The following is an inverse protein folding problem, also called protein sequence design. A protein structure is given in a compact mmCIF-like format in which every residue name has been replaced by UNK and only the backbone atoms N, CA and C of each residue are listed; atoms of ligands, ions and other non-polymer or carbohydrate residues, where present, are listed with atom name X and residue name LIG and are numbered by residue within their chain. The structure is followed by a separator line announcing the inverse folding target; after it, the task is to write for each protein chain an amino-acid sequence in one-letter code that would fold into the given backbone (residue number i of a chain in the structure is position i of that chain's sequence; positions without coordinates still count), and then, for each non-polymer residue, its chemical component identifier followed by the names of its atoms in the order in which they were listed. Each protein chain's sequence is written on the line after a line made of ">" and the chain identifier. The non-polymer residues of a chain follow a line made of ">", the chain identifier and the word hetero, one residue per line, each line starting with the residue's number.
data_IF_514910856567
#
_entry.id   IF_514910856567
#
_cell.length_a   1.000
_cell.length_b   1.000
_cell.length_c   1.000
_cell.angle_alpha   90.00
_cell.angle_beta   90.00
_cell.angle_gamma   90.00
#
_symmetry.space_group_name_H-M   'P 1'
#
loop_
_entity.id
_entity.type
_entity.pdbx_description
1 polymer ?
#
# COMPACT_ATOMS: atom_id res chain seq x y z
N UNK A 1 -16.49 17.66 -1.21
CA UNK A 1 -17.61 17.16 0.09
C UNK A 1 -17.44 15.58 -0.21
N UNK A 2 -16.75 15.39 0.78
CA UNK A 2 -16.86 13.67 0.58
C UNK A 2 -17.95 12.75 0.96
N UNK A 3 -18.67 12.19 -0.06
CA UNK A 3 -19.82 11.64 0.01
C UNK A 3 -20.16 10.37 0.89
N UNK A 4 -21.20 10.32 2.07
CA UNK A 4 -20.85 9.51 2.64
C UNK A 4 -20.36 7.38 2.60
N UNK A 5 -20.01 7.07 0.82
CA UNK A 5 -20.10 6.50 -0.19
C UNK A 5 -18.62 6.19 -0.34
N UNK A 6 -18.06 7.18 0.11
CA UNK A 6 -16.41 7.45 -0.05
C UNK A 6 -15.48 7.11 1.34
N UNK A 7 -14.54 6.29 0.49
CA UNK A 7 -13.47 6.35 1.61
C UNK A 7 -12.03 6.78 0.92
N UNK A 8 -10.96 7.06 1.91
CA UNK A 8 -10.14 7.94 1.31
C UNK A 8 -9.00 6.51 1.75
N UNK A 9 -7.76 6.93 0.46
CA UNK A 9 -7.38 5.43 -0.20
C UNK A 9 -5.94 6.18 -0.46
N UNK A 10 -5.19 5.47 0.58
CA UNK A 10 -3.46 5.99 0.30
C UNK A 10 -3.36 4.61 -0.43
N UNK A 11 -1.99 5.24 -1.16
CA UNK A 11 -1.39 3.97 -2.37
C UNK A 11 0.05 4.45 -2.64
N UNK A 12 0.80 3.00 -2.29
CA UNK A 12 2.34 4.00 -2.18
C UNK A 12 2.98 3.24 -3.93
N UNK A 13 4.07 3.39 -4.79
CA UNK A 13 4.09 2.94 -6.26
C UNK A 13 5.72 3.29 -5.80
N UNK A 14 6.18 3.06 -7.13
CA UNK A 14 7.20 2.96 -7.73
C UNK A 14 8.13 2.53 -6.87
N UNK A 15 8.12 1.28 -5.32
CA UNK A 15 9.21 1.00 -4.74
C UNK A 15 8.73 -0.55 -4.85
N UNK A 16 9.35 -1.30 -3.95
CA UNK A 16 9.24 -2.48 -3.69
C UNK A 16 8.42 -3.27 -2.30
N UNK A 17 7.52 -4.14 -2.60
CA UNK A 17 7.38 -4.94 -1.28
C UNK A 17 8.60 -5.60 -0.75
N UNK A 18 8.78 -5.21 0.23
CA UNK A 18 10.11 -6.51 0.97
C UNK A 18 9.25 -7.39 2.20
N UNK A 19 9.00 -8.92 2.21
CA UNK A 19 8.61 -9.79 2.99
C UNK A 19 9.66 -9.72 3.95
N UNK A 20 9.47 -9.91 5.38
CA UNK A 20 9.89 -10.86 6.27
C UNK A 20 9.31 -11.00 7.41
N UNK A 21 10.11 -12.17 8.33
CA UNK A 21 9.47 -12.84 8.91
C UNK A 21 8.42 -12.51 9.85
N UNK A 22 6.90 -12.71 9.28
CA UNK A 22 5.51 -12.46 9.68
C UNK A 22 5.42 -10.64 9.35
N UNK A 23 5.87 -9.98 9.10
CA UNK A 23 5.60 -8.98 8.41
C UNK A 23 6.31 -8.54 6.86
N UNK A 24 4.81 -7.70 6.12
CA UNK A 24 5.34 -6.70 4.78
C UNK A 24 5.66 -5.35 4.90
N UNK A 25 6.59 -4.88 4.31
CA UNK A 25 6.79 -3.36 4.55
C UNK A 25 7.21 -2.90 3.25
N UNK A 26 6.91 -1.67 2.27
CA UNK A 26 6.92 -1.53 1.11
C UNK A 26 8.28 -0.18 1.72
N UNK A 27 9.20 -0.78 0.90
CA UNK A 27 10.47 0.18 0.57
C UNK A 27 10.86 0.86 -0.67
N UNK A 28 10.97 2.11 -0.49
CA UNK A 28 11.40 3.01 -1.34
C UNK A 28 10.07 3.54 -1.92
N UNK A 29 9.79 4.38 -2.86
CA UNK A 29 8.74 4.82 -3.81
C UNK A 29 8.03 6.08 -3.38
N UNK A 30 6.98 6.15 -3.70
CA UNK A 30 6.22 7.21 -3.52
C UNK A 30 4.81 7.10 -2.88
N UNK A 31 4.31 7.88 -1.93
CA UNK A 31 3.17 7.91 -1.05
C UNK A 31 2.01 8.85 -1.68
N UNK A 32 0.81 9.20 -1.77
CA UNK A 32 -0.30 9.62 -2.24
C UNK A 32 -1.14 8.79 -2.21
N UNK A 33 -2.35 9.80 -1.58
CA UNK A 33 -4.09 9.48 -1.51
C UNK A 33 -4.87 9.96 -2.15
N UNK A 34 -5.95 9.38 -2.50
CA UNK A 34 -7.02 9.88 -3.36
C UNK A 34 -8.40 9.00 -2.65
N UNK A 35 -9.55 9.59 -3.36
CA UNK A 35 -11.12 9.07 -2.60
C UNK A 35 -11.38 8.51 -3.55
N UNK A 36 -11.86 6.95 -3.24
CA UNK A 36 -12.24 6.13 -3.93
C UNK A 36 -14.03 6.14 -3.50
N UNK A 37 -14.85 5.38 -4.32
CA UNK A 37 -15.93 4.62 -4.20
C UNK A 37 -16.20 3.26 -3.10
N UNK A 38 -16.58 3.27 -2.09
CA UNK A 38 -16.67 1.76 -1.47
C UNK A 38 -17.66 0.92 -2.16
N UNK A 39 -18.04 1.22 -2.97
CA UNK A 39 -18.92 -0.22 -4.86
C UNK A 39 -17.51 -0.38 -5.64
N UNK A 40 -16.80 0.21 -5.79
CA UNK A 40 -15.91 0.36 -6.73
C UNK A 40 -15.38 -1.14 -6.80
N UNK A 41 -15.52 -1.61 -8.42
CA UNK A 41 -15.02 -3.02 -8.49
C UNK A 41 -13.54 -3.09 -8.69
N UNK A 42 -12.64 -3.93 -8.30
CA UNK A 42 -11.49 -4.71 -8.87
C UNK A 42 -11.02 -3.83 -9.98
N UNK A 43 -11.26 -4.24 -11.30
CA UNK A 43 -10.99 -3.45 -12.59
C UNK A 43 -11.18 -2.27 -12.41
N UNK A 44 -12.46 -1.37 -11.79
CA UNK A 44 -12.10 0.15 -11.80
C UNK A 44 -11.06 0.98 -10.91
N UNK A 45 -10.42 -0.05 -9.68
CA UNK A 45 -9.92 0.39 -9.08
C UNK A 45 -8.30 0.24 -9.49
N UNK A 46 -8.29 -0.91 -10.34
CA UNK A 46 -6.64 -1.32 -11.06
C UNK A 46 -6.42 -0.49 -12.10
N UNK A 47 -7.77 0.09 -13.09
CA UNK A 47 -7.57 0.83 -14.12
C UNK A 47 -7.27 2.80 -13.22
N UNK A 48 -7.87 2.81 -12.08
CA UNK A 48 -7.70 4.28 -11.75
C UNK A 48 -5.79 3.90 -11.15
N UNK A 49 -5.75 3.03 -10.57
CA UNK A 49 -4.18 3.01 -9.91
C UNK A 49 -3.28 3.08 -11.52
N UNK A 50 -3.44 2.53 -12.57
CA UNK A 50 -2.48 3.07 -13.78
C UNK A 50 -2.87 4.53 -14.45
N UNK A 51 -3.78 4.80 -14.13
CA UNK A 51 -3.89 6.35 -14.37
C UNK A 51 -3.51 7.32 -13.24
N UNK A 52 -3.52 7.07 -12.22
CA UNK A 52 -2.95 8.17 -10.97
C UNK A 52 -1.31 7.54 -11.37
N UNK A 53 -0.72 6.20 -11.19
CA UNK A 53 0.87 6.53 -11.61
C UNK A 53 1.43 6.87 -12.67
N UNK A 54 0.22 7.06 -13.58
CA UNK A 54 0.74 7.40 -15.33
C UNK A 54 1.62 5.66 -15.79
N UNK A 55 1.07 4.96 -15.25
CA UNK A 55 1.69 3.65 -15.67
C UNK A 55 1.04 3.18 -17.49
N UNK A 56 1.80 2.89 -18.51
CA UNK A 56 1.07 2.03 -19.48
C UNK A 56 1.02 0.80 -19.11
N UNK A 57 -0.61 0.15 -19.32
CA UNK A 57 -0.88 -1.19 -19.00
C UNK A 57 -0.71 -1.95 -20.32
N UNK A 58 0.15 -1.69 -21.23
CA UNK A 58 0.73 -1.91 -22.59
C UNK A 58 2.22 -2.33 -22.37
N UNK A 59 2.70 -2.03 -21.56
CA UNK A 59 4.20 -2.29 -20.94
C UNK A 59 4.26 -2.85 -19.91
N UNK A 60 3.45 -2.47 -18.22
CA UNK A 60 3.48 -2.65 -17.66
C UNK A 60 2.38 -3.66 -16.61
N UNK A 61 2.76 -4.68 -15.98
CA UNK A 61 1.71 -4.99 -15.14
C UNK A 61 1.74 -4.85 -13.84
N UNK A 62 0.92 -3.92 -13.36
CA UNK A 62 0.38 -3.81 -11.88
C UNK A 62 -0.41 -4.40 -11.52
N UNK A 63 0.67 -4.89 -9.56
CA UNK A 63 -0.18 -5.86 -8.81
C UNK A 63 -0.74 -5.10 -7.55
N UNK A 64 -1.71 -5.05 -7.11
CA UNK A 64 -2.13 -4.01 -5.85
C UNK A 64 -2.16 -5.30 -4.90
N UNK A 65 -1.64 -5.11 -3.51
CA UNK A 65 -1.53 -5.30 -2.56
C UNK A 65 -2.36 -4.61 -1.36
N UNK A 66 -3.19 -5.07 -1.08
CA UNK A 66 -4.38 -4.32 0.51
C UNK A 66 -3.02 -4.60 1.87
N UNK A 67 -3.14 -3.53 2.61
CA UNK A 67 -2.26 -3.93 3.54
C UNK A 67 -3.18 -3.49 4.80
N UNK A 68 -2.88 -4.42 5.59
CA UNK A 68 -3.51 -4.18 7.16
C UNK A 68 -2.71 -4.77 8.18
N UNK A 69 -3.01 -3.69 9.10
CA UNK A 69 -1.90 -3.42 10.36
C UNK A 69 -2.35 -4.47 11.42
N UNK A 70 -1.47 -5.21 12.13
CA UNK A 70 -2.01 -6.26 13.22
C UNK A 70 -1.75 -5.68 14.68
N UNK A 71 -2.45 -6.39 15.68
CA UNK A 71 -2.30 -5.74 16.23
C UNK A 71 -0.49 -5.58 17.18
N UNK A 72 0.43 -6.24 16.66
CA UNK A 72 1.28 -6.48 16.96
C UNK A 72 2.31 -5.50 16.51
N UNK A 73 1.86 -4.06 15.42
CA UNK A 73 2.42 -3.51 14.83
C UNK A 73 2.94 -3.34 13.41
N UNK A 74 2.51 -5.09 12.98
CA UNK A 74 3.39 -5.36 11.96
C UNK A 74 2.10 -5.16 10.25
N UNK A 75 2.75 -5.12 9.08
CA UNK A 75 1.54 -5.39 8.67
C UNK A 75 1.55 -6.36 7.85
N UNK A 76 0.29 -6.97 7.35
CA UNK A 76 0.00 -7.90 6.57
C UNK A 76 -0.44 -7.16 5.28
N UNK A 77 0.30 -8.04 4.18
CA UNK A 77 0.12 -7.42 2.50
C UNK A 77 -0.75 -8.81 2.32
N UNK A 78 -2.26 -8.28 1.73
CA UNK A 78 -2.99 -9.55 0.82
C UNK A 78 -3.22 -8.66 -0.26
N UNK A 79 -2.88 -10.25 -1.44
CA UNK A 79 -2.84 -9.64 -2.58
C UNK A 79 -4.31 -8.97 -2.71
N UNK A 80 -4.71 -7.97 -3.72
CA UNK A 80 -6.20 -7.88 -4.51
C UNK A 80 -6.09 -8.90 -6.05
N UNK A 81 -6.99 -9.80 -6.18
CA UNK A 81 -7.02 -10.42 -7.51
C UNK A 81 -8.10 -10.19 -7.98
N UNK A 82 -9.34 -9.61 -6.85
CA UNK A 82 -11.14 -9.69 -7.39
C UNK A 82 -11.20 -8.71 -6.95
N UNK A 83 -12.84 -8.90 -7.01
CA UNK A 83 -13.75 -8.05 -6.57
C UNK A 83 -13.78 -8.27 -4.85
N UNK A 84 -13.87 -10.18 -4.74
CA UNK A 84 -13.95 -10.41 -3.41
C UNK A 84 -12.75 -9.97 -1.99
N UNK A 85 -11.55 -9.66 -2.86
CA UNK A 85 -10.48 -8.83 -1.98
C UNK A 85 -10.58 -7.53 -1.69
N UNK A 86 -10.99 -6.76 -2.71
CA UNK A 86 -11.70 -5.51 -2.42
C UNK A 86 -12.56 -5.04 -1.95
N UNK A 87 -13.76 -5.96 -1.68
CA UNK A 87 -15.04 -5.93 -0.52
C UNK A 87 -14.33 -6.21 0.59
N UNK A 88 -13.06 -7.27 1.00
CA UNK A 88 -12.61 -7.45 2.13
C UNK A 88 -11.73 -6.37 2.94
N UNK A 89 -11.07 -5.73 1.34
CA UNK A 89 -10.10 -4.81 2.00
C UNK A 89 -11.21 -3.40 2.29
N UNK A 90 -12.14 -3.25 2.02
CA UNK A 90 -13.47 -2.01 2.44
C UNK A 90 -14.03 -2.55 3.19
N UNK A 91 -14.22 -3.62 3.98
CA UNK A 91 -14.65 -3.94 4.99
C UNK A 91 -14.08 -4.02 6.42
N UNK A 92 -12.46 -4.30 6.12
CA UNK A 92 -11.55 -4.17 7.03
C UNK A 92 -11.28 -2.94 7.90
N UNK A 93 -11.57 -1.61 6.49
CA UNK A 93 -11.38 -0.30 6.71
C UNK A 93 -11.85 0.08 8.13
N UNK A 94 -13.32 -0.13 8.59
CA UNK A 94 -13.81 0.81 9.60
C UNK A 94 -12.99 0.23 11.10
N UNK A 95 -12.73 -1.04 10.87
CA UNK A 95 -12.42 -1.53 11.72
C UNK A 95 -10.86 -0.98 12.85
N UNK A 96 -9.96 -0.97 11.84
CA UNK A 96 -8.39 -0.86 12.14
C UNK A 96 -8.03 -0.23 11.11
N UNK A 97 -8.46 0.93 10.65
CA UNK A 97 -7.77 1.99 10.24
C UNK A 97 -9.11 3.57 9.65
N UNK A 98 -8.31 4.39 9.95
CA UNK A 98 -9.03 5.78 9.64
C UNK A 98 -8.48 6.11 7.83
N UNK A 99 -7.83 5.36 7.05
CA UNK A 99 -7.43 5.34 5.67
C UNK A 99 -7.22 3.42 5.20
N UNK A 100 -7.93 3.63 3.66
CA UNK A 100 -7.55 2.56 3.60
C UNK A 100 -6.50 2.26 3.05
N UNK A 101 -5.07 1.56 2.69
CA UNK A 101 -3.59 1.54 2.21
C UNK A 101 -3.32 0.99 1.42
N UNK A 102 -3.10 0.65 0.50
CA UNK A 102 -2.09 -0.25 -0.75
C UNK A 102 -1.63 -0.10 -1.15
N UNK A 103 -0.01 -1.04 -1.61
CA UNK A 103 1.40 -0.69 -2.17
C UNK A 103 1.41 -1.29 -3.73
N UNK A 104 1.73 -1.25 -4.57
CA UNK A 104 1.58 -1.24 -6.19
C UNK A 104 2.73 -1.77 -6.23
N UNK A 105 3.16 -2.45 -6.68
CA UNK A 105 4.22 -3.03 -7.99
C UNK A 105 4.02 -3.53 -9.26
N UNK A 106 4.76 -2.57 -10.26
CA UNK A 106 4.67 -3.09 -11.39
C UNK A 106 6.02 -4.12 -11.97
N UNK A 107 5.38 -4.46 -12.89
CA UNK A 107 6.51 -5.75 -13.50
C UNK A 107 6.20 -5.45 -14.87
N UNK A 108 7.36 -5.41 -15.51
CA UNK A 108 7.51 -4.95 -17.11
C UNK A 108 6.96 -6.61 -18.11
N UNK A 109 6.24 -6.42 -18.62
CA UNK A 109 5.53 -6.78 -19.65
C UNK A 109 6.84 -7.60 -20.75
N UNK A 110 7.46 -8.41 -20.39
CA UNK A 110 8.45 -8.63 -21.57
C UNK A 110 7.54 -9.00 -22.79
N UNK A 111 7.72 -8.60 -23.39
CA UNK A 111 7.34 -8.99 -25.18
C UNK A 111 8.15 -9.56 -25.83
N UNK A 112 8.11 -11.03 -25.21
CA UNK A 112 9.13 -11.86 -26.54
C UNK A 112 8.44 -11.81 -28.38
N UNK A 113 8.65 -10.46 -28.76
CA UNK A 113 8.59 -10.34 -29.85
C UNK A 113 10.20 -10.73 -30.47
N UNK A 114 10.97 -11.85 -30.15
CA UNK A 114 11.68 -12.45 -31.09
C UNK A 114 11.11 -12.80 -32.51
N UNK A 115 11.17 -12.14 -33.72
CA UNK A 115 10.95 -13.03 -34.45
C UNK A 115 11.48 -14.05 -34.61
N UNK A 116 11.05 -15.15 -35.29
CA UNK A 116 11.64 -16.19 -35.90
C UNK A 116 13.17 -16.16 -36.23
N UNK A 117 14.04 -15.99 -35.54
CA UNK A 117 15.45 -16.36 -36.39
C UNK A 117 15.80 -17.76 -35.84
N UNK A 118 16.05 -18.26 -36.97
CA UNK A 118 16.47 -19.96 -35.96
C UNK A 118 18.02 -19.23 -36.63
N UNK A 119 18.74 -19.16 -35.27
CA UNK A 119 20.48 -19.81 -35.17
C UNK A 119 20.57 -21.11 -33.71
N UNK A 120 21.01 -21.73 -34.66
CA UNK A 120 21.60 -22.91 -34.35
C UNK A 120 22.78 -22.47 -33.78
N UNK A 121 23.73 -23.00 -32.66
CA UNK A 121 24.59 -22.85 -32.18
C UNK A 121 24.80 -22.18 -31.05
N UNK A 122 25.22 -22.51 -29.73
CA UNK A 122 26.45 -22.18 -28.86
C UNK A 122 26.80 -20.74 -28.67
N UNK A 123 26.81 -19.44 -27.99
CA UNK A 123 27.62 -19.18 -27.44
C UNK A 123 27.03 -17.96 -26.54
N UNK A 124 27.99 -17.98 -25.20
CA UNK A 124 27.91 -16.64 -24.28
C UNK A 124 26.99 -16.19 -23.58
N UNK A 125 26.00 -15.89 -22.88
CA UNK A 125 24.91 -15.57 -21.80
C UNK A 125 26.54 -14.40 -21.31
N UNK A 126 25.54 -12.89 -21.48
CA UNK A 126 26.25 -12.10 -20.90
C UNK A 126 26.12 -12.14 -19.15
N UNK A 127 26.63 -12.30 -18.89
CA UNK A 127 26.60 -11.95 -16.84
C UNK A 127 26.67 -10.82 -16.56
N UNK A 128 25.12 -10.63 -16.55
CA UNK A 128 24.49 -9.29 -15.77
C UNK A 128 24.90 -9.71 -14.46
N UNK A 129 26.10 -8.45 -14.19
CA UNK A 129 26.41 -8.38 -12.81
C UNK A 129 25.59 -7.30 -12.31
N UNK A 130 24.43 -7.64 -11.73
CA UNK A 130 23.68 -6.60 -10.86
C UNK A 130 24.65 -6.03 -9.91
N UNK A 131 25.17 -4.76 -9.76
CA UNK A 131 25.69 -4.34 -8.75
C UNK A 131 25.06 -4.14 -7.67
N UNK A 132 25.84 -4.22 -6.09
CA UNK A 132 24.82 -4.14 -5.11
C UNK A 132 24.18 -2.70 -4.79
N UNK A 133 22.90 -2.15 -4.98
CA UNK A 133 22.46 -0.99 -4.39
C UNK A 133 23.03 -0.98 -3.38
N UNK A 134 23.67 0.23 -3.18
CA UNK A 134 24.13 0.97 -1.62
C UNK A 134 22.63 1.59 -0.91
N UNK A 135 22.19 1.46 -0.34
CA UNK A 135 20.73 2.28 0.09
C UNK A 135 21.76 3.64 0.50
N UNK A 136 20.68 4.49 0.01
CA UNK A 136 21.02 5.87 0.56
C UNK A 136 19.77 6.01 1.75
N UNK A 137 19.59 5.87 3.25
CA UNK A 137 18.58 6.54 3.88
C UNK A 137 17.23 6.24 3.69
N UNK A 138 16.99 4.96 3.87
CA UNK A 138 15.70 4.73 3.31
C UNK A 138 14.71 4.94 4.42
N UNK A 139 13.52 5.78 3.77
CA UNK A 139 12.32 6.18 4.33
C UNK A 139 11.53 5.43 4.83
N UNK A 140 11.72 4.34 6.03
CA UNK A 140 10.47 3.57 6.36
C UNK A 140 9.25 4.10 6.53
N UNK A 141 7.86 3.64 5.69
CA UNK A 141 6.47 3.77 5.53
C UNK A 141 6.08 2.83 6.39
N UNK A 142 5.59 3.48 8.09
CA UNK A 142 4.82 2.37 8.76
C UNK A 142 3.42 2.10 8.73
N UNK A 143 2.84 1.09 8.60
CA UNK A 143 2.03 0.81 8.30
C UNK A 143 0.86 2.31 9.68
N UNK A 144 0.16 3.22 9.26
CA UNK A 144 -0.11 4.03 10.41
C UNK A 144 -1.18 3.05 11.22
N UNK A 145 -0.96 3.11 12.55
CA UNK A 145 -1.95 2.67 13.73
C UNK A 145 -2.01 4.10 14.72
N UNK A 146 -3.17 5.04 14.72
CA UNK A 146 -2.88 5.94 15.59
C UNK A 146 -3.11 5.34 17.35
N UNK A 147 -2.19 5.45 17.63
CA UNK A 147 -2.89 4.86 19.52
C UNK A 147 -3.45 6.42 19.76
N UNK A 148 -5.09 5.86 19.61
CA UNK A 148 -5.82 6.79 20.22
C UNK A 148 -5.16 6.32 22.27
N UNK A 149 -4.78 7.12 22.72
CA UNK A 149 -4.53 7.57 24.05
C UNK A 149 -5.75 7.41 24.48
N UNK A 150 -6.65 6.50 25.39
CA UNK A 150 -7.57 6.76 26.14
C UNK A 150 -7.43 8.38 26.62
N UNK A 151 -8.39 9.02 26.61
CA UNK A 151 -8.20 10.27 27.47
C UNK A 151 -9.38 9.99 28.35
N UNK A 152 -9.12 9.49 29.67
CA UNK A 152 -9.88 8.86 30.51
C UNK A 152 -9.93 10.32 31.11
N UNK A 153 -11.74 10.84 31.38
CA UNK A 153 -11.45 12.17 32.14
C UNK A 153 -11.18 12.57 33.42
N UNK A 154 -9.76 13.14 33.85
CA UNK A 154 -9.53 13.76 35.26
C UNK A 154 -10.87 14.38 35.46
N UNK A 155 -11.30 13.46 36.29
CA UNK A 155 -12.23 14.29 37.31
C UNK A 155 -11.18 15.41 38.60
N UNK A 156 -11.30 16.38 37.78
CA UNK A 156 -11.03 17.93 39.08
C UNK A 156 -11.67 18.22 39.77
N UNK A 157 -12.25 17.72 40.98
CA UNK A 157 -12.78 18.44 42.19
C UNK A 157 -12.41 19.42 42.26
N UNK A 158 -12.49 20.90 42.11
CA UNK A 158 -11.67 21.55 42.43
C UNK A 158 -12.34 22.32 43.90
N UNK A 159 -11.70 22.16 44.94
CA UNK A 159 -12.03 22.36 46.38
C UNK A 159 -11.94 23.85 46.50
N UNK A 160 -13.21 24.44 46.34
CA UNK A 160 -13.11 26.17 47.18
C UNK A 160 -13.35 26.25 48.07
N UNK A 161 -11.92 26.99 49.04
CA UNK A 161 -11.95 27.30 49.83
C UNK A 161 -12.34 28.54 50.58
N UNK A 162 -13.22 28.76 50.83
CA UNK A 162 -14.29 30.12 51.37
C UNK A 162 -13.93 30.07 53.11
N UNK A 163 -12.85 30.95 53.71
CA UNK A 163 -12.70 31.42 54.73
C UNK A 163 -13.90 32.14 55.53
N UNK A 164 -13.62 31.51 56.78
CA UNK A 164 -15.05 32.20 57.77
C UNK A 164 -14.66 34.33 57.96
N UNK A 165 -16.01 34.95 57.84
CA UNK A 165 -16.66 35.65 58.37
C UNK A 165 -17.74 35.84 59.10
#
# INVERSE_FOLDING_TARGET
>A
MVKKSDAPLMYSFNGRIVRSEGSSFYEGGTMKTTIINKKISYVDLLQMMYHLTGTDPSLYKLSMTAVHPTHDGKCLGAPLEDDTGVKVMIMMYPKHAHIIQIWLEKEEIIQRVRGAMNYDAEDSYPSIVREPYQPSSSSFVPCTQENIIDATPTNAYGSVNIPHL
#
